data_IF_018069859591
#
_entry.id   IF_018069859591
#
_cell.length_a   1.000
_cell.length_b   1.000
_cell.length_c   1.000
_cell.angle_alpha   90.00
_cell.angle_beta   90.00
_cell.angle_gamma   90.00
#
_symmetry.space_group_name_H-M   'P 1'
#
loop_
_entity.id
_entity.type
_entity.pdbx_description
1 polymer ?
#
# COMPACT_ATOMS: atom_id res chain seq x y z
N UNK A 1 -16.70 -17.06 6.13
CA UNK A 1 -15.76 -16.20 5.80
C UNK A 1 -16.71 -16.30 3.82
N UNK A 2 -16.71 -15.41 3.16
CA UNK A 2 -17.66 -15.81 1.37
C UNK A 2 -16.44 -15.88 0.67
N UNK A 3 -16.65 -16.18 -0.53
CA UNK A 3 -15.89 -16.78 -1.41
C UNK A 3 -15.21 -15.78 -2.01
N UNK A 4 -15.87 -14.53 -2.25
CA UNK A 4 -15.07 -13.23 -2.35
C UNK A 4 -13.58 -12.92 -1.25
N UNK A 5 -14.08 -12.83 -0.23
CA UNK A 5 -13.28 -12.61 0.44
C UNK A 5 -12.02 -13.49 0.87
N UNK A 6 -12.28 -14.48 0.67
CA UNK A 6 -10.96 -15.88 0.50
C UNK A 6 -10.67 -15.58 -0.68
N UNK A 7 -10.46 -15.25 -1.43
CA UNK A 7 -9.97 -15.12 -2.96
C UNK A 7 -9.42 -13.52 -2.35
N UNK A 8 -9.63 -12.14 -2.27
CA UNK A 8 -9.30 -11.28 -2.00
C UNK A 8 -7.78 -12.06 -0.77
N UNK A 9 -8.08 -12.35 0.19
CA UNK A 9 -6.82 -13.13 1.31
C UNK A 9 -5.46 -13.59 0.33
N UNK A 10 -6.38 -14.93 -0.95
CA UNK A 10 -5.29 -15.07 -1.71
C UNK A 10 -4.88 -14.43 -2.37
N UNK A 11 -4.82 -13.30 -2.78
CA UNK A 11 -4.15 -12.65 -3.93
C UNK A 11 -3.26 -11.63 -2.97
N UNK A 12 -3.50 -11.10 -1.94
CA UNK A 12 -2.55 -10.56 -0.76
C UNK A 12 -1.52 -11.50 -0.77
N UNK A 13 -1.90 -12.73 0.04
CA UNK A 13 -0.69 -13.58 0.22
C UNK A 13 0.22 -14.71 -0.70
N UNK A 14 -0.12 -14.13 -2.02
CA UNK A 14 0.49 -14.30 -3.54
C UNK A 14 1.86 -13.32 -3.49
N UNK A 15 2.61 -14.27 -4.63
CA UNK A 15 3.69 -13.26 -5.04
C UNK A 15 3.53 -12.28 -6.18
N UNK A 16 2.22 -12.21 -6.31
CA UNK A 16 1.42 -10.96 -7.24
C UNK A 16 1.58 -9.93 -6.20
N UNK A 17 1.21 -9.94 -5.01
CA UNK A 17 1.02 -8.57 -3.87
C UNK A 17 2.60 -8.74 -3.06
N UNK A 18 3.30 -10.02 -2.97
CA UNK A 18 4.03 -9.97 -2.27
C UNK A 18 5.09 -9.09 -2.24
N UNK A 19 5.31 -7.89 -1.32
CA UNK A 19 6.62 -6.94 -1.51
C UNK A 19 6.40 -5.93 -2.58
N UNK A 20 4.41 -5.40 -2.95
CA UNK A 20 4.38 -5.13 -3.92
C UNK A 20 2.60 -3.61 -3.55
N UNK A 21 2.83 -2.80 -4.23
CA UNK A 21 1.88 -1.97 -3.87
C UNK A 21 1.25 -1.95 -4.66
N UNK A 22 -0.56 -2.30 -4.58
CA UNK A 22 -1.37 -2.58 -5.46
C UNK A 22 -2.87 -1.49 -5.47
N UNK A 23 -3.17 -1.06 -6.54
CA UNK A 23 -4.35 -0.32 -6.82
C UNK A 23 -5.51 -1.39 -6.35
N UNK A 24 -6.49 -0.72 -6.03
CA UNK A 24 -7.66 -1.15 -6.10
C UNK A 24 -8.37 -1.95 -7.20
N UNK A 25 -8.18 -1.01 -8.28
CA UNK A 25 -8.59 -1.55 -9.68
C UNK A 25 -7.67 -2.45 -10.12
N UNK A 26 -5.98 -2.32 -9.97
CA UNK A 26 -5.59 -3.19 -10.21
C UNK A 26 -5.87 -4.57 -9.03
N UNK A 27 -6.13 -4.75 -8.09
CA UNK A 27 -6.36 -6.08 -7.15
C UNK A 27 -8.11 -6.31 -8.21
N UNK A 28 -8.97 -5.79 -8.45
CA UNK A 28 -9.85 -5.89 -9.22
C UNK A 28 -9.60 -7.12 -10.03
N UNK A 29 -9.01 -6.46 -11.29
CA UNK A 29 -8.20 -6.83 -12.19
C UNK A 29 -7.63 -8.38 -11.50
N UNK A 30 -7.12 -8.61 -11.32
CA UNK A 30 -5.98 -9.77 -10.51
C UNK A 30 -7.75 -10.82 -9.68
N UNK A 31 -8.78 -10.01 -9.51
CA UNK A 31 -9.30 -10.93 -8.92
C UNK A 31 -10.52 -11.32 -9.90
N UNK A 32 -10.90 -10.72 -11.11
CA UNK A 32 -11.37 -10.96 -12.28
C UNK A 32 -10.76 -12.45 -13.02
N UNK A 33 -9.57 -12.35 -12.96
CA UNK A 33 -8.77 -13.56 -13.53
C UNK A 33 -9.43 -14.96 -12.88
N UNK A 34 -9.77 -14.80 -11.79
CA UNK A 34 -10.05 -16.13 -10.67
C UNK A 34 -11.34 -16.69 -10.71
N UNK A 35 -12.13 -15.10 -10.56
CA UNK A 35 -13.65 -14.87 -10.79
C UNK A 35 -14.51 -13.19 -11.61
N UNK A 36 -14.33 -14.06 -12.88
CA UNK A 36 -14.68 -13.22 -14.06
C UNK A 36 -16.32 -12.20 -13.39
N UNK A 37 -17.00 -12.64 -12.66
CA UNK A 37 -18.33 -12.14 -12.37
C UNK A 37 -18.09 -11.38 -10.93
N UNK A 38 -17.10 -10.88 -10.15
CA UNK A 38 -16.67 -10.73 -9.25
C UNK A 38 -16.85 -8.96 -9.69
N UNK A 39 -17.59 -8.15 -8.71
CA UNK A 39 -18.11 -6.74 -8.77
C UNK A 39 -17.18 -5.88 -8.22
N UNK A 40 -17.31 -4.16 -8.64
CA UNK A 40 -16.11 -3.49 -8.11
C UNK A 40 -16.97 -3.56 -6.98
N UNK A 41 -18.07 -3.42 -6.58
CA UNK A 41 -19.07 -3.13 -5.00
C UNK A 41 -18.23 -3.94 -4.46
N UNK A 42 -17.96 -5.26 -4.84
CA UNK A 42 -17.81 -6.20 -3.50
C UNK A 42 -15.87 -6.22 -3.72
N UNK A 43 -15.11 -6.11 -4.40
CA UNK A 43 -13.99 -5.73 -4.05
C UNK A 43 -13.33 -4.81 -2.43
N UNK A 44 -14.51 -3.15 -3.35
CA UNK A 44 -13.73 -2.19 -2.65
C UNK A 44 -14.60 -2.60 -1.26
N UNK A 45 -15.83 -3.30 -0.71
CA UNK A 45 -15.85 -3.20 0.44
C UNK A 45 -15.29 -4.61 1.33
N UNK A 46 -14.64 -5.24 0.58
CA UNK A 46 -13.81 -6.44 1.36
C UNK A 46 -12.69 -5.98 1.68
N UNK A 47 -11.90 -4.97 0.58
CA UNK A 47 -11.01 -3.59 1.29
C UNK A 47 -10.89 -3.00 2.18
N UNK A 48 -12.33 -2.69 2.39
CA UNK A 48 -12.75 -1.60 3.64
C UNK A 48 -12.29 -2.50 4.35
N UNK A 49 -13.30 -3.84 4.45
CA UNK A 49 -13.18 -4.85 6.12
C UNK A 49 -11.92 -5.15 6.27
N UNK A 50 -11.70 -5.60 5.14
CA UNK A 50 -9.78 -5.98 5.56
C UNK A 50 -8.79 -4.72 6.00
N UNK A 51 -9.19 -3.60 5.78
CA UNK A 51 -8.29 -2.74 6.23
C UNK A 51 -9.33 -2.48 8.15
N UNK A 52 -10.10 -2.32 8.07
CA UNK A 52 -10.41 -1.96 9.67
C UNK A 52 -10.46 -3.10 10.63
N UNK A 53 -10.11 -4.69 10.50
CA UNK A 53 -9.50 -5.69 10.53
C UNK A 53 -7.71 -5.90 10.67
N UNK A 54 -7.44 -4.82 10.07
CA UNK A 54 -5.83 -4.71 10.35
C UNK A 54 -5.07 -5.84 9.20
N UNK A 55 -5.92 -6.27 8.74
CA UNK A 55 -5.34 -7.39 7.43
C UNK A 55 -3.94 -6.54 6.78
N UNK A 56 -4.60 -5.45 6.41
CA UNK A 56 -4.11 -4.63 5.01
C UNK A 56 -4.18 -4.00 5.34
N UNK A 57 -3.19 -2.43 4.66
CA UNK A 57 -2.70 -1.23 4.72
C UNK A 57 -3.42 -0.64 3.58
N UNK A 58 -3.63 0.50 3.81
CA UNK A 58 -4.12 1.59 2.62
C UNK A 58 -3.12 2.43 2.38
N UNK A 59 -2.37 3.24 2.03
CA UNK A 59 -1.43 3.88 1.37
C UNK A 59 -1.88 4.96 0.86
N UNK A 60 -2.47 5.92 1.31
CA UNK A 60 -2.90 7.66 0.57
C UNK A 60 -1.66 7.73 -0.15
N UNK A 61 -1.60 7.73 -1.86
CA UNK A 61 -1.07 8.58 -2.62
C UNK A 61 -1.47 9.98 -2.83
N UNK A 62 -0.91 11.30 -2.52
CA UNK A 62 -1.65 12.33 -2.98
C UNK A 62 -1.59 12.61 -4.31
N UNK A 63 -2.89 12.90 -4.98
CA UNK A 63 -2.80 13.10 -6.29
C UNK A 63 -3.09 12.02 -6.97
N UNK A 64 -3.21 10.69 -7.00
CA UNK A 64 -2.95 9.45 -7.68
C UNK A 64 -4.02 8.65 -6.62
N UNK A 65 -3.93 7.05 -7.31
CA UNK A 65 -4.72 6.14 -6.26
C UNK A 65 -4.14 5.62 -5.24
N UNK A 66 -4.87 5.03 -4.43
CA UNK A 66 -4.54 4.96 -3.32
C UNK A 66 -3.89 3.43 -3.15
N UNK A 67 -2.71 2.91 -2.82
CA UNK A 67 -1.90 1.39 -2.47
C UNK A 67 -2.59 0.75 -1.35
N UNK A 68 -2.64 -0.55 -1.29
CA UNK A 68 -3.15 -1.26 -0.58
C UNK A 68 -1.67 -2.63 -0.42
N UNK A 69 -1.20 -3.28 0.67
CA UNK A 69 -0.68 -3.41 1.15
C UNK A 69 -0.78 -4.60 2.36
N UNK A 70 -0.17 -5.97 2.04
CA UNK A 70 -0.58 -6.71 3.68
C UNK A 70 0.98 -7.05 4.16
N UNK A 71 1.61 -5.94 4.04
CA UNK A 71 2.91 -6.23 5.31
C UNK A 71 2.94 -5.44 6.38
N UNK A 72 3.20 -6.50 7.49
CA UNK A 72 2.96 -6.20 8.37
C UNK A 72 4.30 -5.74 8.88
N UNK A 73 5.46 -5.59 8.08
CA UNK A 73 6.34 -4.84 8.74
C UNK A 73 6.65 -3.13 8.52
N UNK A 74 6.94 -2.56 9.62
CA UNK A 74 7.08 -1.28 9.80
C UNK A 74 8.23 -0.53 8.84
N UNK A 75 7.59 -0.11 7.76
CA UNK A 75 8.67 0.75 6.77
C UNK A 75 7.92 1.85 6.00
N UNK A 76 8.67 2.69 6.11
CA UNK A 76 8.87 3.78 5.21
C UNK A 76 8.33 3.72 3.76
N UNK A 77 7.30 4.64 3.00
CA UNK A 77 7.08 4.71 1.90
C UNK A 77 8.00 5.97 1.10
N UNK A 78 8.13 5.70 0.00
CA UNK A 78 8.73 6.91 -0.62
C UNK A 78 7.52 7.42 -2.32
N UNK A 79 7.31 8.44 -2.04
CA UNK A 79 6.61 8.62 -3.03
C UNK A 79 6.30 9.93 -3.92
N UNK A 80 6.52 9.51 -5.60
CA UNK A 80 7.14 10.87 -6.00
C UNK A 80 6.00 12.01 -6.14
N UNK A 81 6.21 12.60 -6.17
CA UNK A 81 5.03 14.31 -6.05
C UNK A 81 4.82 14.42 -7.53
N UNK A 82 5.24 13.82 -8.52
CA UNK A 82 5.16 13.98 -10.10
C UNK A 82 4.09 12.88 -10.45
N UNK A 83 4.69 11.71 -10.51
CA UNK A 83 4.22 10.62 -11.39
C UNK A 83 3.58 9.56 -10.23
N UNK A 84 3.33 9.82 -9.06
CA UNK A 84 2.81 9.17 -7.94
C UNK A 84 3.55 7.61 -7.58
N UNK A 85 4.50 6.95 -8.34
CA UNK A 85 5.15 6.10 -8.48
C UNK A 85 5.32 6.09 -6.28
N UNK A 86 5.38 4.95 -5.89
CA UNK A 86 5.90 4.67 -4.16
C UNK A 86 6.75 3.45 -4.53
N UNK A 87 7.54 3.60 -3.76
CA UNK A 87 8.50 2.08 -3.35
C UNK A 87 8.54 2.43 -1.80
N UNK A 88 9.26 1.22 -1.40
CA UNK A 88 9.45 1.21 0.10
C UNK A 88 11.02 1.47 0.23
N UNK A 89 10.88 2.22 1.74
CA UNK A 89 12.49 2.49 2.34
C UNK A 89 12.10 2.04 3.94
N UNK A 90 13.09 0.69 3.90
CA UNK A 90 13.25 0.37 5.46
C UNK A 90 14.33 1.59 6.79
N UNK A 91 13.73 1.15 7.34
CA UNK A 91 13.73 2.56 8.34
C UNK A 91 13.95 1.28 9.80
N UNK A 92 15.02 0.42 10.21
CA UNK A 92 14.52 -0.59 11.29
C UNK A 92 14.76 -0.12 12.65
N UNK A 93 15.37 1.17 12.71
CA UNK A 93 15.30 1.65 14.40
C UNK A 93 14.49 3.06 14.62
N UNK A 94 13.60 3.03 13.43
CA UNK A 94 12.53 4.37 13.77
C UNK A 94 11.95 4.25 14.75
N UNK A 95 11.12 3.19 15.03
CA UNK A 95 10.25 2.91 16.35
C UNK A 95 10.86 3.19 17.54
N UNK A 96 11.95 2.72 17.57
CA UNK A 96 12.93 2.38 18.79
C UNK A 96 13.24 4.37 19.22
N UNK A 97 13.57 4.82 18.14
CA UNK A 97 14.04 6.17 18.35
C UNK A 97 12.92 7.05 18.31
N UNK A 98 11.79 6.60 17.70
CA UNK A 98 10.46 7.16 18.35
C UNK A 98 10.09 7.10 19.71
N UNK A 99 10.09 6.36 19.99
CA UNK A 99 9.94 5.53 21.67
C UNK A 99 10.84 6.93 22.85
N UNK A 100 11.82 7.00 22.25
CA UNK A 100 13.24 7.14 23.25
C UNK A 100 12.86 9.13 22.82
N UNK A 101 12.33 9.21 22.13
CA UNK A 101 12.16 10.91 21.91
C UNK A 101 10.95 11.09 22.60
N UNK A 102 9.82 10.51 22.24
CA UNK A 102 8.57 10.68 22.63
C UNK A 102 8.11 10.81 24.38
N UNK A 103 8.95 9.62 24.97
CA UNK A 103 8.94 9.24 26.08
C UNK A 103 7.71 8.21 26.11
N UNK A 104 7.30 7.58 24.97
CA UNK A 104 5.85 7.26 25.37
C UNK A 104 6.15 5.53 24.66
N UNK A 105 5.26 4.24 24.93
CA UNK A 105 5.71 3.22 24.04
C UNK A 105 4.78 3.18 23.10
N UNK A 106 5.32 3.54 21.90
CA UNK A 106 4.76 3.56 20.52
C UNK A 106 4.66 2.61 19.79
N UNK A 107 3.36 1.94 19.75
CA UNK A 107 2.99 1.10 18.77
C UNK A 107 3.74 0.89 17.68
N UNK A 108 2.78 1.97 16.62
CA UNK A 108 2.94 1.93 15.41
C UNK A 108 3.50 3.47 14.31
N UNK A 109 3.70 3.18 13.09
CA UNK A 109 3.76 4.68 12.93
C UNK A 109 3.59 4.62 11.54
N UNK A 110 3.01 5.51 10.51
CA UNK A 110 3.53 5.79 9.05
C UNK A 110 4.22 6.71 9.04
N UNK A 111 5.26 6.54 8.06
CA UNK A 111 5.73 7.44 7.08
C UNK A 111 5.90 7.48 5.81
N UNK A 112 6.16 8.85 4.84
CA UNK A 112 5.66 9.05 3.86
C UNK A 112 6.67 9.75 3.56
N UNK A 113 7.99 9.73 2.49
CA UNK A 113 8.62 10.75 2.08
C UNK A 113 8.45 11.49 0.95
N UNK A 114 7.99 12.38 0.29
CA UNK A 114 7.98 13.44 -0.89
C UNK A 114 9.18 13.35 -1.34
N UNK A 115 9.38 13.03 -2.58
CA UNK A 115 10.42 12.89 -3.71
C UNK A 115 10.36 13.56 -5.03
N UNK A 116 10.83 14.07 -5.69
CA UNK A 116 10.67 13.92 -7.06
C UNK A 116 11.70 12.87 -7.98
N UNK A 117 11.00 11.80 -8.67
CA UNK A 117 11.87 10.52 -9.06
C UNK A 117 12.73 10.86 -9.98
N UNK A 118 13.78 10.29 -10.07
CA UNK A 118 14.63 10.73 -11.57
C UNK A 118 14.45 10.88 -12.76
N UNK A 119 13.74 10.04 -13.32
CA UNK A 119 12.86 10.28 -14.26
C UNK A 119 11.69 11.50 -14.55
N UNK A 120 11.41 11.99 -13.33
CA UNK A 120 10.27 12.99 -13.16
C UNK A 120 11.92 14.39 -13.03
N UNK A 121 12.70 14.22 -12.64
CA UNK A 121 13.45 15.29 -12.54
C UNK A 121 14.25 15.09 -13.78
N UNK A 122 14.56 14.50 -14.69
CA UNK A 122 15.18 14.17 -15.87
C UNK A 122 13.93 15.19 -17.10
N UNK A 123 13.17 14.68 -16.73
CA UNK A 123 11.65 15.86 -17.55
C UNK A 123 11.63 17.14 -16.80
N UNK A 124 11.87 17.73 -16.02
CA UNK A 124 11.55 19.02 -15.61
C UNK A 124 13.32 19.15 -15.94
N UNK A 125 14.21 19.18 -16.32
CA UNK A 125 15.40 19.76 -16.60
C UNK A 125 16.10 19.91 -17.98
N UNK A 126 14.50 19.10 -18.66
CA UNK A 126 14.40 19.48 -20.46
C UNK A 126 14.06 20.63 -20.99
N UNK A 127 14.08 21.20 -19.86
CA UNK A 127 13.50 22.60 -21.01
C UNK A 127 14.50 23.51 -21.56
#
# INVERSE_FOLDING_TARGET
MTKQRALMLSIFRSELCKGKHRTADELLALAREKMPGISRATVYNNLRSMEEEGLIRRISSEGGADFYDSSFILHGHLICTECHKISDVKVPTLLDDMKKISGVDVESYELKLRYVCDECKAKSSSV
#
